data_IF_732945495136
#
_entry.id   IF_732945495136
#
_cell.length_a   1.000
_cell.length_b   1.000
_cell.length_c   1.000
_cell.angle_alpha   90.00
_cell.angle_beta   90.00
_cell.angle_gamma   90.00
#
_symmetry.space_group_name_H-M   'P 1'
#
loop_
_entity.id
_entity.type
_entity.pdbx_description
1 polymer ?
#
# COMPACT_ATOMS: atom_id res chain seq x y z
N UNK A 1 2.34 -12.38 -2.63
CA UNK A 1 1.75 -11.80 -1.15
C UNK A 1 1.39 -13.41 -0.09
N UNK A 2 2.41 -13.45 1.13
CA UNK A 2 2.06 -14.24 1.90
C UNK A 2 0.38 -13.72 2.81
N UNK A 3 -0.41 -14.48 2.48
CA UNK A 3 -1.61 -14.43 3.17
C UNK A 3 -0.95 -15.17 5.04
N UNK A 4 -1.11 -14.49 5.82
CA UNK A 4 -0.92 -14.21 7.11
C UNK A 4 -1.98 -15.66 8.10
N UNK A 5 -1.18 -16.57 8.45
CA UNK A 5 -2.14 -17.26 9.21
C UNK A 5 -3.27 -16.81 9.77
N UNK A 6 -5.07 -17.91 9.56
CA UNK A 6 -6.03 -17.49 10.61
C UNK A 6 -5.72 -16.68 11.95
N UNK A 7 -5.10 -17.34 12.88
CA UNK A 7 -5.05 -17.22 14.14
C UNK A 7 -3.81 -15.74 14.04
N UNK A 8 -3.39 -15.26 13.56
CA UNK A 8 -2.43 -13.71 13.41
C UNK A 8 -3.42 -12.64 12.80
N UNK A 9 -4.41 -13.36 11.52
CA UNK A 9 -5.37 -12.30 11.84
C UNK A 9 -6.54 -11.89 12.38
N UNK A 10 -6.99 -13.22 13.25
CA UNK A 10 -7.97 -13.29 14.16
C UNK A 10 -7.24 -11.84 15.35
N UNK A 11 -6.14 -12.25 15.70
CA UNK A 11 -4.88 -11.38 16.62
C UNK A 11 -5.58 -10.01 16.31
N UNK A 12 -4.75 -9.81 14.74
CA UNK A 12 -4.72 -8.67 14.14
C UNK A 12 -6.16 -7.60 14.55
N UNK A 13 -7.10 -8.59 14.39
CA UNK A 13 -8.08 -7.85 14.19
C UNK A 13 -8.88 -7.66 15.84
N UNK A 14 -8.76 -8.15 16.98
CA UNK A 14 -8.49 -7.94 18.11
C UNK A 14 -7.48 -6.43 19.01
N UNK A 15 -6.31 -6.54 17.80
CA UNK A 15 -5.38 -5.31 18.12
C UNK A 15 -6.21 -3.95 17.72
N UNK A 16 -6.71 -4.59 16.57
CA UNK A 16 -7.13 -2.96 15.62
C UNK A 16 -8.27 -3.07 16.37
N UNK A 17 -9.23 -3.74 17.31
CA UNK A 17 -10.23 -2.78 18.22
C UNK A 17 -9.76 -2.68 19.52
N UNK A 18 -8.26 -2.69 19.86
CA UNK A 18 -8.29 -2.48 21.09
C UNK A 18 -8.17 -3.20 22.02
N UNK A 19 -9.04 -4.54 21.99
CA UNK A 19 -9.29 -5.22 23.13
C UNK A 19 -7.89 -6.04 23.82
N UNK A 20 -7.66 -6.53 25.04
CA UNK A 20 -7.11 -7.23 25.48
C UNK A 20 -7.50 -8.66 25.31
N UNK A 21 -7.04 -10.13 24.98
CA UNK A 21 -7.41 -11.22 25.03
C UNK A 21 -8.58 -11.62 26.21
N UNK A 22 -8.46 -11.24 27.20
CA UNK A 22 -9.59 -11.26 28.42
C UNK A 22 -10.34 -10.88 28.09
N UNK A 23 -10.85 -9.70 27.97
CA UNK A 23 -11.69 -8.88 27.23
C UNK A 23 -12.34 -9.29 26.08
N UNK A 24 -11.90 -9.47 25.17
CA UNK A 24 -12.28 -10.60 23.82
C UNK A 24 -13.23 -12.09 23.55
N UNK A 25 -12.14 -12.53 24.30
CA UNK A 25 -12.61 -13.83 24.51
C UNK A 25 -14.08 -14.06 25.42
N UNK A 26 -14.57 -12.91 26.12
CA UNK A 26 -15.61 -12.86 27.01
C UNK A 26 -16.76 -12.13 26.16
N UNK A 27 -16.41 -11.50 25.43
CA UNK A 27 -17.29 -10.60 23.95
C UNK A 27 -17.70 -12.41 23.13
N UNK A 28 -16.89 -13.25 22.87
CA UNK A 28 -16.73 -14.01 22.19
C UNK A 28 -17.90 -15.51 22.87
N UNK A 29 -18.26 -15.41 24.07
CA UNK A 29 -18.36 -16.10 25.01
C UNK A 29 -17.56 -17.47 25.27
N UNK A 30 -16.20 -16.95 25.38
CA UNK A 30 -15.23 -17.99 25.94
C UNK A 30 -14.36 -18.12 26.48
N UNK A 31 -13.44 -19.05 27.59
CA UNK A 31 -12.35 -18.29 27.88
C UNK A 31 -11.25 -17.82 27.30
N UNK A 32 -10.25 -16.77 27.94
CA UNK A 32 -9.02 -16.28 27.51
C UNK A 32 -8.31 -17.28 26.98
N UNK A 33 -8.23 -18.90 27.37
CA UNK A 33 -7.64 -19.61 26.99
C UNK A 33 -7.74 -20.27 26.09
N UNK A 34 -8.79 -20.31 25.35
CA UNK A 34 -9.73 -20.30 24.18
C UNK A 34 -9.23 -19.61 22.97
N UNK A 35 -9.68 -18.18 23.63
CA UNK A 35 -8.95 -16.83 22.77
C UNK A 35 -6.93 -17.03 22.66
N UNK A 36 -6.32 -17.01 23.09
CA UNK A 36 -5.13 -17.85 23.38
C UNK A 36 -4.35 -19.07 21.96
N UNK A 37 -5.34 -20.12 21.99
CA UNK A 37 -5.61 -21.13 21.49
C UNK A 37 -6.10 -21.08 20.00
N UNK A 38 -6.97 -19.97 19.80
CA UNK A 38 -6.90 -19.50 18.79
C UNK A 38 -6.10 -18.57 17.74
N UNK A 39 -5.56 -17.27 18.78
CA UNK A 39 -4.70 -16.77 18.17
C UNK A 39 -3.51 -17.47 17.44
N UNK A 40 -3.00 -18.79 18.38
CA UNK A 40 -2.16 -19.54 17.95
C UNK A 40 -2.11 -20.36 16.55
N UNK A 41 -3.98 -20.33 16.69
CA UNK A 41 -4.54 -21.78 15.32
C UNK A 41 -3.99 -23.10 15.82
N UNK A 42 -3.97 -23.26 17.11
CA UNK A 42 -3.86 -24.63 16.90
C UNK A 42 -6.03 -25.29 17.63
N UNK A 43 -6.54 -24.30 17.54
CA UNK A 43 -8.10 -24.49 17.25
C UNK A 43 -8.78 -23.62 16.61
N UNK A 44 -9.74 -23.59 15.94
CA UNK A 44 -10.94 -23.32 15.35
C UNK A 44 -11.38 -22.56 16.07
N UNK A 45 -11.78 -21.37 15.99
CA UNK A 45 -13.30 -20.89 17.02
C UNK A 45 -14.80 -20.91 15.96
N UNK A 46 -15.92 -21.73 16.86
CA UNK A 46 -16.99 -22.26 15.98
C UNK A 46 -17.92 -20.75 14.93
N UNK A 47 -18.79 -21.11 14.83
CA UNK A 47 -19.61 -19.83 13.74
C UNK A 47 -20.20 -19.18 14.83
N UNK A 48 -20.84 -19.38 16.13
CA UNK A 48 -20.95 -18.91 17.54
C UNK A 48 -20.25 -17.36 17.61
N UNK A 49 -19.03 -18.01 17.96
CA UNK A 49 -17.76 -17.45 18.57
C UNK A 49 -17.38 -16.42 17.07
N UNK A 50 -17.44 -16.48 15.90
CA UNK A 50 -17.46 -15.63 14.87
C UNK A 50 -18.97 -14.80 14.81
N UNK A 51 -19.63 -15.31 15.05
CA UNK A 51 -21.28 -14.50 14.87
C UNK A 51 -21.28 -13.09 15.77
N UNK A 52 -20.53 -13.35 17.46
CA UNK A 52 -20.66 -12.70 18.39
C UNK A 52 -19.81 -11.53 18.23
N UNK A 53 -18.53 -12.32 17.65
CA UNK A 53 -17.76 -10.87 17.43
C UNK A 53 -17.66 -10.00 16.40
N UNK A 54 -18.31 -10.68 15.04
CA UNK A 54 -19.01 -9.88 14.16
C UNK A 54 -19.57 -8.33 14.45
N UNK A 55 -20.24 -8.68 15.62
CA UNK A 55 -21.17 -7.38 16.16
C UNK A 55 -20.29 -6.33 16.91
N UNK A 56 -18.91 -6.66 17.07
CA UNK A 56 -17.87 -5.88 17.99
C UNK A 56 -17.01 -4.85 16.41
N UNK A 57 -17.36 -5.42 15.36
CA UNK A 57 -16.94 -4.60 14.05
C UNK A 57 -15.56 -6.15 13.64
N UNK A 58 -15.79 -6.85 14.18
CA UNK A 58 -14.55 -8.30 13.67
C UNK A 58 -15.03 -8.25 12.61
N UNK A 59 -14.19 -7.81 11.34
CA UNK A 59 -13.99 -8.26 9.98
C UNK A 59 -13.70 -9.91 9.76
N UNK A 60 -15.03 -10.39 9.44
CA UNK A 60 -14.91 -12.49 9.77
C UNK A 60 -14.50 -12.52 7.86
N UNK A 61 -14.45 -11.56 7.00
CA UNK A 61 -14.57 -12.01 5.69
C UNK A 61 -12.66 -11.69 6.03
N UNK A 62 -11.91 -10.92 6.48
CA UNK A 62 -10.62 -10.85 6.76
C UNK A 62 -10.50 -11.86 7.71
N UNK A 63 -10.88 -12.23 8.35
CA UNK A 63 -10.14 -13.28 9.43
C UNK A 63 -10.56 -15.22 8.45
N UNK A 64 -11.26 -14.88 7.89
CA UNK A 64 -11.43 -16.04 7.20
C UNK A 64 -10.48 -16.26 5.92
N UNK A 65 -10.72 -15.28 5.18
CA UNK A 65 -10.32 -15.62 3.85
C UNK A 65 -8.94 -14.75 3.44
N UNK A 66 -8.83 -13.97 4.57
CA UNK A 66 -7.57 -13.17 4.23
C UNK A 66 -7.69 -11.91 4.11
N UNK A 67 -9.35 -11.77 3.12
CA UNK A 67 -9.77 -10.35 2.01
C UNK A 67 -10.34 -9.72 2.99
N UNK A 68 -10.14 -8.11 3.34
CA UNK A 68 -11.17 -7.58 3.80
C UNK A 68 -12.07 -6.81 3.57
N UNK A 69 -13.08 -7.05 4.14
CA UNK A 69 -14.41 -6.32 3.25
C UNK A 69 -14.72 -5.08 2.86
N UNK A 70 -14.89 -4.47 2.39
CA UNK A 70 -15.53 -2.97 2.21
C UNK A 70 -16.32 -2.42 3.09
N UNK A 71 -17.28 -2.97 4.34
CA UNK A 71 -17.89 -2.60 5.34
C UNK A 71 -16.96 -1.82 6.48
N UNK A 72 -15.40 -2.45 6.67
CA UNK A 72 -14.43 -1.68 7.17
C UNK A 72 -14.08 -0.75 6.48
N UNK A 73 -14.49 0.18 5.52
CA UNK A 73 -13.57 0.89 4.80
C UNK A 73 -14.54 2.51 5.86
N UNK A 74 -13.28 3.38 5.92
CA UNK A 74 -14.16 4.62 6.18
C UNK A 74 -15.34 5.24 5.51
N UNK A 75 -15.55 6.36 6.25
CA UNK A 75 -16.58 7.03 5.26
C UNK A 75 -16.40 7.33 4.59
N UNK A 76 -15.09 7.87 4.31
CA UNK A 76 -14.34 8.17 2.45
C UNK A 76 -13.99 7.77 1.58
N UNK A 77 -13.80 6.74 2.17
CA UNK A 77 -13.19 4.86 1.21
C UNK A 77 -14.52 4.27 1.20
N UNK A 78 -15.74 4.34 1.60
CA UNK A 78 -16.97 4.02 0.98
C UNK A 78 -17.57 4.76 0.22
N UNK A 79 -17.63 5.89 0.14
CA UNK A 79 -17.68 7.42 -0.78
C UNK A 79 -16.95 7.28 -2.30
N UNK A 80 -16.13 6.95 -2.41
CA UNK A 80 -15.11 6.76 -3.41
C UNK A 80 -15.51 5.54 -4.16
N UNK A 81 -15.80 4.35 -3.52
CA UNK A 81 -16.10 2.61 -3.85
C UNK A 81 -17.13 3.15 -4.27
N UNK A 82 -18.91 3.60 -3.93
CA UNK A 82 -20.04 4.36 -4.11
C UNK A 82 -19.96 5.01 -5.64
N UNK A 83 -18.78 5.76 -5.56
CA UNK A 83 -19.34 6.61 -7.23
C UNK A 83 -18.31 5.89 -7.82
N UNK A 84 -17.43 5.19 -7.38
CA UNK A 84 -16.74 4.55 -8.61
C UNK A 84 -17.43 3.68 -9.20
N UNK A 85 -18.50 2.93 -8.63
CA UNK A 85 -19.46 1.88 -9.11
C UNK A 85 -20.13 2.29 -10.18
N UNK A 86 -20.55 3.12 -9.92
CA UNK A 86 -21.58 3.95 -10.91
C UNK A 86 -21.46 4.94 -11.66
N UNK A 87 -19.40 4.62 -12.23
CA UNK A 87 -19.26 5.33 -13.58
C UNK A 87 -18.92 4.20 -14.80
N UNK A 88 -18.77 4.86 -15.65
CA UNK A 88 -18.82 3.93 -17.11
C UNK A 88 -17.08 3.56 -17.16
N UNK A 89 -16.57 2.96 -18.41
CA UNK A 89 -15.55 2.64 -18.23
C UNK A 89 -14.71 3.62 -18.55
N UNK A 90 -14.87 4.65 -18.98
CA UNK A 90 -14.17 6.14 -19.18
C UNK A 90 -14.07 6.73 -17.46
N UNK A 91 -14.63 6.69 -16.65
CA UNK A 91 -14.98 7.16 -15.73
C UNK A 91 -14.20 6.48 -15.00
N UNK A 92 -14.33 4.99 -14.54
CA UNK A 92 -13.09 3.95 -13.94
C UNK A 92 -12.10 4.33 -13.97
N UNK A 93 -11.75 4.48 -15.54
CA UNK A 93 -10.05 4.77 -16.23
C UNK A 93 -9.32 6.09 -15.60
N UNK A 94 -10.11 7.10 -15.89
CA UNK A 94 -10.06 8.48 -14.81
C UNK A 94 -9.68 8.73 -13.59
N UNK A 95 -10.67 8.16 -12.60
CA UNK A 95 -10.13 7.46 -10.96
C UNK A 95 -8.91 6.77 -11.11
N UNK A 96 -8.94 5.84 -11.54
CA UNK A 96 -7.77 4.95 -11.61
C UNK A 96 -6.45 5.82 -11.33
N UNK A 97 -6.21 6.24 -12.92
CA UNK A 97 -5.40 7.10 -13.07
C UNK A 97 -4.82 8.65 -12.22
N UNK A 98 -5.90 8.84 -11.91
CA UNK A 98 -5.41 9.77 -10.20
C UNK A 98 -5.17 9.82 -9.33
N UNK A 99 -5.38 8.18 -9.01
CA UNK A 99 -5.02 7.77 -7.87
C UNK A 99 -3.41 6.92 -8.07
N UNK A 100 -3.25 6.29 -9.38
CA UNK A 100 -2.04 5.97 -9.51
C UNK A 100 -0.69 7.55 -9.44
N UNK A 101 -1.47 8.41 -10.11
CA UNK A 101 -0.88 9.62 -10.56
C UNK A 101 -0.31 10.46 -8.88
N UNK A 102 -1.91 10.42 -7.83
CA UNK A 102 -1.52 11.00 -6.52
C UNK A 102 -0.71 9.71 -5.67
N UNK A 103 -0.21 8.85 -6.01
CA UNK A 103 0.82 7.53 -5.02
C UNK A 103 2.15 8.27 -4.73
N UNK A 104 2.35 8.64 -3.55
CA UNK A 104 3.44 8.95 -3.36
C UNK A 104 4.54 8.99 -3.93
N UNK A 105 5.70 9.55 -4.45
CA UNK A 105 6.69 9.48 -5.49
C UNK A 105 7.50 8.41 -4.16
N UNK A 106 7.44 6.85 -4.94
CA UNK A 106 8.61 5.99 -3.80
C UNK A 106 9.88 6.94 -3.87
N UNK A 107 10.60 7.21 -2.81
CA UNK A 107 11.52 8.06 -2.61
C UNK A 107 12.97 6.72 -3.03
N UNK A 108 12.90 6.88 -4.49
CA UNK A 108 13.88 6.46 -5.24
C UNK A 108 13.62 6.48 -6.71
N UNK A 109 13.63 7.55 -7.69
CA UNK A 109 14.34 7.66 -8.69
C UNK A 109 14.82 8.93 -9.70
N UNK A 110 16.10 8.98 -8.94
CA UNK A 110 17.08 10.03 -9.40
C UNK A 110 17.10 9.69 -10.47
N UNK A 111 16.62 9.74 -11.77
CA UNK A 111 16.71 9.32 -13.34
C UNK A 111 16.49 10.29 -13.66
N UNK A 112 17.83 12.04 -13.82
CA UNK A 112 18.27 12.67 -14.32
C UNK A 112 18.95 12.14 -15.33
N UNK A 113 17.68 12.15 -16.43
CA UNK A 113 17.60 10.93 -17.81
C UNK A 113 19.48 12.30 -18.50
N UNK A 114 20.40 11.38 -18.11
CA UNK A 114 21.47 11.96 -19.06
C UNK A 114 21.29 11.46 -20.19
N UNK A 115 20.88 12.39 -21.30
CA UNK A 115 20.60 12.46 -22.78
C UNK A 115 22.27 12.72 -23.27
N UNK A 116 22.67 11.85 -23.51
CA UNK A 116 23.82 11.86 -24.39
C UNK A 116 23.35 11.92 -26.02
N UNK A 117 23.74 12.98 -26.74
CA UNK A 117 23.78 13.13 -28.29
C UNK A 117 25.16 13.32 -28.82
N UNK A 118 25.19 12.00 -29.62
CA UNK A 118 26.25 11.89 -30.20
C UNK A 118 26.02 12.84 -31.84
N UNK A 119 26.68 14.34 -31.71
CA UNK A 119 27.06 15.16 -33.03
C UNK A 119 27.73 16.49 -32.40
N UNK A 120 27.73 16.80 -33.69
CA UNK A 120 28.50 18.68 -33.85
C UNK A 120 27.15 19.58 -33.15
N UNK A 121 27.08 19.56 -31.68
CA UNK A 121 26.22 20.50 -31.00
C UNK A 121 27.12 22.23 -30.88
N UNK A 122 26.13 23.27 -31.21
CA UNK A 122 26.57 24.26 -30.84
C UNK A 122 26.16 24.68 -29.57
N UNK A 123 26.37 25.11 -28.81
CA UNK A 123 26.16 25.42 -27.53
C UNK A 123 25.92 26.90 -27.25
N UNK A 124 24.72 27.56 -27.05
CA UNK A 124 24.11 28.82 -26.82
C UNK A 124 23.51 29.03 -25.23
N UNK A 125 23.91 29.86 -24.41
CA UNK A 125 23.54 30.08 -23.06
C UNK A 125 23.20 31.81 -23.43
N UNK A 126 21.73 31.67 -22.80
CA UNK A 126 21.32 33.16 -22.43
C UNK A 126 20.85 32.90 -20.79
N UNK A 127 21.59 33.88 -20.66
CA UNK A 127 21.20 34.13 -19.31
C UNK A 127 22.38 34.07 -17.95
N UNK A 128 22.36 34.66 -17.06
CA UNK A 128 23.54 34.82 -15.46
C UNK A 128 23.71 33.40 -15.62
N UNK A 129 25.35 33.31 -15.45
CA UNK A 129 26.08 31.60 -14.78
C UNK A 129 26.45 32.03 -13.44
N UNK A 130 25.89 31.26 -12.46
CA UNK A 130 26.74 31.40 -11.38
C UNK A 130 27.44 29.98 -10.93
N UNK A 131 28.42 29.83 -11.75
CA UNK A 131 29.00 28.74 -11.47
C UNK A 131 30.27 28.55 -12.34
N UNK A 132 31.53 27.76 -12.26
CA UNK A 132 32.60 27.94 -12.86
C UNK A 132 32.58 27.26 -14.33
N UNK A 133 32.71 27.42 -15.57
CA UNK A 133 32.68 27.02 -16.68
C UNK A 133 34.03 26.64 -16.67
N UNK A 134 33.96 25.01 -16.64
CA UNK A 134 34.81 24.05 -17.18
C UNK A 134 34.67 24.05 -18.91
N UNK A 135 35.78 24.88 -19.58
CA UNK A 135 35.98 24.71 -21.13
C UNK A 135 36.44 23.55 -21.84
N UNK A 136 36.11 23.30 -23.16
CA UNK A 136 36.33 22.18 -23.92
C UNK A 136 38.09 21.64 -23.52
N UNK A 137 38.52 20.76 -23.29
CA UNK A 137 39.79 20.18 -23.20
C UNK A 137 40.21 19.59 -24.74
N UNK A 138 40.77 20.28 -24.90
CA UNK A 138 41.92 19.89 -26.36
C UNK A 138 42.35 18.77 -26.18
N UNK A 139 42.17 17.14 -26.56
CA UNK A 139 42.38 16.25 -26.83
C UNK A 139 43.49 16.29 -28.07
N UNK A 140 44.81 16.20 -27.90
CA UNK A 140 45.68 16.54 -28.81
C UNK A 140 45.73 14.54 -29.79
N UNK A 141 44.80 14.80 -30.64
CA UNK A 141 44.78 13.18 -31.75
C UNK A 141 46.32 13.46 -32.33
N UNK A 142 47.18 12.56 -31.70
CA UNK A 142 48.20 11.77 -32.45
C UNK A 142 47.51 10.82 -33.35
N UNK A 143 47.83 10.94 -35.39
CA UNK A 143 47.59 10.40 -35.68
C UNK A 143 48.91 9.74 -36.03
N UNK A 144 48.70 8.04 -35.68
CA UNK A 144 49.84 7.33 -36.24
C UNK A 144 49.76 7.69 -37.91
N UNK A 145 51.34 7.63 -38.68
CA UNK A 145 51.62 7.78 -39.56
C UNK A 145 51.48 6.10 -40.22
#
# INVERSE_FOLDING_TARGET
MEILPYGERLKSERLRLGFSQDAFAALGGVRKQTQISYEQGKTLPDIGFMAAVSKIGVDVSYVIFGIPTADALSSDEQQVLQGFRQLDIIGKARVLGVIEGAAPAEAGRKNASHITVGGSIGQHIVGDIHGTLQGPVMGHKIEKK
#
